data_IF_274234931919
#
_entry.id   IF_274234931919
#
_cell.length_a   1.000
_cell.length_b   1.000
_cell.length_c   1.000
_cell.angle_alpha   90.00
_cell.angle_beta   90.00
_cell.angle_gamma   90.00
#
_symmetry.space_group_name_H-M   'P 1'
#
loop_
_entity.id
_entity.type
_entity.pdbx_description
1 polymer ?
#
# COMPACT_ATOMS: atom_id res chain seq x y z
N UNK A 1 0.90 -17.06 0.55
CA UNK A 1 -0.27 -16.08 1.32
C UNK A 1 0.46 -14.99 1.37
N UNK A 2 -0.39 -13.67 1.04
CA UNK A 2 0.39 -12.27 0.98
C UNK A 2 -0.86 -11.64 1.82
N UNK A 3 0.20 -10.79 2.63
CA UNK A 3 -0.32 -9.63 3.27
C UNK A 3 -0.41 -8.12 2.24
N UNK A 4 -1.36 -7.59 2.20
CA UNK A 4 -1.79 -6.64 1.43
C UNK A 4 -2.40 -5.25 2.11
N UNK A 5 -1.81 -4.42 2.55
CA UNK A 5 -2.16 -3.03 3.37
C UNK A 5 -2.76 -2.20 2.40
N UNK A 6 -3.89 -1.64 2.83
CA UNK A 6 -5.01 -0.92 1.61
C UNK A 6 -5.26 -1.07 0.56
N UNK A 7 -5.78 -2.49 0.70
CA UNK A 7 -6.11 -2.93 -0.51
C UNK A 7 -7.98 -3.19 -0.45
N UNK A 8 -8.60 -2.13 0.01
CA UNK A 8 -10.75 -1.94 -0.20
C UNK A 8 -10.74 -1.87 -1.76
N UNK A 9 -11.59 -2.70 -1.87
CA UNK A 9 -12.08 -2.44 -3.46
C UNK A 9 -12.77 -1.34 -3.60
N UNK A 10 -12.20 -0.59 -5.29
CA UNK A 10 -12.03 0.39 -6.30
C UNK A 10 -12.11 -0.28 -7.53
N UNK A 11 -13.25 0.80 -7.96
CA UNK A 11 -13.42 0.78 -9.83
C UNK A 11 -13.18 1.99 -10.47
N UNK A 12 -12.35 1.87 -11.59
CA UNK A 12 -12.71 3.23 -12.32
C UNK A 12 -13.98 3.28 -12.73
N UNK A 13 -14.27 4.02 -13.63
CA UNK A 13 -15.65 4.43 -14.39
C UNK A 13 -15.98 3.33 -15.34
N UNK A 14 -14.82 2.70 -16.17
CA UNK A 14 -14.71 1.24 -17.38
C UNK A 14 -14.05 0.40 -16.80
N UNK A 15 -14.66 -0.12 -14.95
CA UNK A 15 -14.45 -1.31 -14.07
C UNK A 15 -12.96 -1.83 -14.22
N UNK A 16 -12.08 -1.37 -14.15
CA UNK A 16 -10.49 -1.54 -13.84
C UNK A 16 -10.36 -1.61 -12.85
N UNK A 17 -9.92 -1.87 -12.24
CA UNK A 17 -9.08 -1.77 -10.87
C UNK A 17 -8.48 -0.34 -10.67
N UNK A 18 -9.54 0.26 -9.14
CA UNK A 18 -9.34 1.72 -9.07
C UNK A 18 -8.25 2.06 -7.83
N UNK A 19 -7.92 1.26 -7.12
CA UNK A 19 -6.69 1.38 -6.16
C UNK A 19 -5.80 0.57 -6.81
N UNK A 20 -4.33 1.05 -6.09
CA UNK A 20 -3.10 0.01 -5.97
C UNK A 20 -3.20 -1.07 -5.36
N UNK A 21 -3.88 -1.05 -4.16
CA UNK A 21 -3.99 -1.88 -3.28
C UNK A 21 -4.28 -3.50 -3.54
N UNK A 22 -6.06 -2.74 -4.23
CA UNK A 22 -6.98 -3.46 -4.57
C UNK A 22 -6.04 -4.59 -5.94
N UNK A 23 -5.58 -3.45 -6.93
CA UNK A 23 -4.93 -3.76 -7.89
C UNK A 23 -4.15 -4.90 -7.94
N UNK A 24 -3.24 -5.21 -6.77
CA UNK A 24 -2.18 -5.74 -6.42
C UNK A 24 -2.82 -7.45 -6.28
N UNK A 25 -3.83 -6.76 -5.24
CA UNK A 25 -4.34 -8.19 -5.00
C UNK A 25 -4.84 -9.22 -5.73
N UNK A 26 -5.47 -8.46 -6.91
CA UNK A 26 -6.02 -8.75 -7.94
C UNK A 26 -5.12 -9.77 -8.63
N UNK A 27 -4.17 -9.19 -8.72
CA UNK A 27 -2.09 -9.71 -9.58
C UNK A 27 -2.20 -11.51 -8.92
N UNK A 28 -1.89 -10.97 -7.45
CA UNK A 28 -1.57 -11.87 -6.40
C UNK A 28 -2.80 -13.07 -6.72
N UNK A 29 -4.05 -12.55 -6.32
CA UNK A 29 -5.29 -13.79 -7.02
C UNK A 29 -5.29 -14.46 -7.99
N UNK A 30 -4.69 -13.66 -8.97
CA UNK A 30 -4.68 -14.22 -10.81
C UNK A 30 -3.45 -15.69 -10.32
N UNK A 31 -2.06 -15.43 -9.73
CA UNK A 31 -1.60 -16.83 -9.52
C UNK A 31 -2.12 -17.24 -8.28
N UNK A 32 -3.07 -17.06 -7.86
CA UNK A 32 -3.94 -18.37 -6.38
C UNK A 32 -3.35 -18.55 -5.18
N UNK A 33 -2.82 -16.74 -4.70
CA UNK A 33 -2.19 -16.87 -3.74
C UNK A 33 -3.40 -16.50 -2.69
N UNK A 34 -3.60 -17.06 -1.72
CA UNK A 34 -4.37 -16.58 -0.43
C UNK A 34 -3.64 -15.26 -0.05
N UNK A 35 -4.61 -14.68 0.44
CA UNK A 35 -4.62 -13.22 0.86
C UNK A 35 -5.00 -12.47 2.28
N UNK A 36 -4.12 -12.07 2.68
CA UNK A 36 -5.04 -11.28 4.26
C UNK A 36 -5.13 -9.43 3.50
N UNK A 37 -5.69 -9.12 3.50
CA UNK A 37 -6.30 -7.69 3.16
C UNK A 37 -7.01 -6.81 4.02
N UNK A 38 -6.26 -5.63 4.00
CA UNK A 38 -6.26 -4.32 4.86
C UNK A 38 -7.04 -3.31 4.29
N UNK A 39 -7.80 -2.45 5.41
CA UNK A 39 -8.39 -1.08 5.53
C UNK A 39 -9.10 -0.69 6.41
N UNK A 40 -9.27 0.47 6.19
CA UNK A 40 -9.94 1.14 7.13
C UNK A 40 -11.63 0.90 7.18
N UNK A 41 -12.54 0.87 5.55
CA UNK A 41 -13.73 0.36 5.80
C UNK A 41 -14.12 -1.11 5.14
N UNK A 42 -14.83 -1.47 6.05
CA UNK A 42 -15.12 -2.99 6.39
C UNK A 42 -16.12 -3.78 4.80
N UNK A 43 -16.73 -2.38 4.42
CA UNK A 43 -17.49 -2.61 3.00
C UNK A 43 -16.60 -2.90 2.13
N UNK A 44 -15.85 -1.65 1.51
CA UNK A 44 -14.68 -2.19 0.87
C UNK A 44 -13.74 -3.31 0.92
N UNK A 45 -13.29 -3.89 2.13
CA UNK A 45 -12.92 -5.14 2.28
C UNK A 45 -13.34 -5.95 2.13
N UNK A 46 -14.78 -6.46 2.57
CA UNK A 46 -15.90 -7.38 2.01
C UNK A 46 -16.40 -7.39 0.21
N UNK A 47 -16.17 -6.49 -0.27
CA UNK A 47 -16.97 -6.48 -1.28
C UNK A 47 -15.11 -6.69 -2.42
N UNK A 48 -13.85 -6.24 -2.02
CA UNK A 48 -12.64 -6.80 -2.59
C UNK A 48 -12.87 -8.74 -1.87
N UNK A 49 -13.33 -9.05 -0.77
CA UNK A 49 -12.84 -10.32 -0.81
C UNK A 49 -14.00 -11.09 -1.80
N UNK A 50 -15.16 -10.98 -1.88
CA UNK A 50 -16.19 -11.58 -2.42
C UNK A 50 -16.00 -11.66 -3.93
N UNK A 51 -15.13 -10.49 -4.47
CA UNK A 51 -14.72 -10.69 -5.91
C UNK A 51 -13.56 -11.38 -6.27
N UNK A 52 -12.73 -11.10 -5.05
CA UNK A 52 -11.60 -11.94 -5.60
C UNK A 52 -11.76 -13.56 -5.05
N UNK A 53 -12.49 -13.95 -4.41
CA UNK A 53 -12.56 -15.53 -4.21
C UNK A 53 -13.87 -15.91 -5.33
N UNK A 54 -14.76 -15.13 -5.94
CA UNK A 54 -15.09 -15.42 -6.66
C UNK A 54 -14.63 -15.63 -8.35
N UNK A 55 -13.89 -14.63 -8.51
CA UNK A 55 -13.20 -14.61 -9.77
C UNK A 55 -12.19 -15.72 -9.79
N UNK A 56 -11.25 -16.14 -8.65
CA UNK A 56 -9.90 -16.63 -8.75
C UNK A 56 -10.07 -17.95 -7.73
N UNK A 57 -11.11 -18.46 -6.95
CA UNK A 57 -11.23 -19.18 -6.67
C UNK A 57 -10.10 -19.55 -5.15
N UNK A 58 -9.62 -18.25 -4.70
CA UNK A 58 -8.41 -18.01 -3.53
C UNK A 58 -9.37 -17.55 -2.48
N UNK A 59 -8.36 -18.03 -1.29
CA UNK A 59 -9.17 -17.48 0.11
C UNK A 59 -8.91 -16.36 0.90
N UNK A 60 -9.53 -15.37 0.51
CA UNK A 60 -9.38 -13.57 1.55
C UNK A 60 -9.77 -13.86 2.63
N UNK A 61 -8.89 -13.01 3.70
CA UNK A 61 -8.99 -12.76 5.23
C UNK A 61 -9.36 -11.25 5.17
N UNK A 62 -10.22 -10.40 5.50
CA UNK A 62 -10.19 -9.24 5.98
C UNK A 62 -10.16 -8.67 7.07
N UNK A 63 -8.95 -7.54 7.32
CA UNK A 63 -8.69 -7.34 8.79
C UNK A 63 -9.25 -5.57 8.47
N UNK A 64 -10.06 -5.45 9.19
CA UNK A 64 -10.06 -3.60 9.40
C UNK A 64 -8.66 -3.30 10.05
N UNK A 65 -8.04 -2.55 9.86
CA UNK A 65 -6.82 -1.67 10.38
C UNK A 65 -6.68 -0.26 10.23
N UNK A 66 -6.98 0.71 11.07
CA UNK A 66 -7.12 2.01 11.12
C UNK A 66 -5.37 2.47 11.85
N UNK A 67 -4.15 2.35 10.87
CA UNK A 67 -2.85 3.15 11.68
C UNK A 67 -2.64 4.41 11.46
N UNK A 68 -3.54 5.19 11.55
CA UNK A 68 -3.67 6.39 11.36
C UNK A 68 -3.44 7.17 12.92
N UNK A 69 -2.71 6.58 13.76
CA UNK A 69 -3.10 6.78 15.00
C UNK A 69 -2.02 6.35 15.97
N UNK A 70 -0.92 7.17 16.69
CA UNK A 70 -0.01 6.31 17.23
C UNK A 70 -0.01 5.27 18.33
N UNK A 71 -1.08 5.45 19.05
CA UNK A 71 -0.73 4.84 20.40
C UNK A 71 -1.04 3.17 20.19
N UNK A 72 -1.95 2.81 19.07
CA UNK A 72 -2.29 1.23 19.32
C UNK A 72 -1.78 0.74 17.71
N UNK A 73 -1.06 1.68 17.00
CA UNK A 73 -0.65 1.00 15.51
C UNK A 73 0.11 -0.69 15.66
N UNK A 74 1.09 -1.05 16.49
CA UNK A 74 1.72 -1.89 17.10
C UNK A 74 1.04 -2.51 17.14
N UNK A 75 -0.14 -2.90 17.87
CA UNK A 75 -1.65 -3.87 18.26
C UNK A 75 -2.11 -3.88 17.53
N UNK A 76 -2.67 -2.96 16.60
CA UNK A 76 -3.42 -3.19 15.13
C UNK A 76 -2.46 -4.01 14.33
N UNK A 77 -1.53 -3.95 13.92
CA UNK A 77 -0.75 -5.30 12.92
C UNK A 77 -0.04 -5.66 13.64
N UNK A 78 -0.26 -6.21 14.46
CA UNK A 78 0.25 -7.89 15.56
C UNK A 78 -1.23 -8.46 14.95
N UNK A 79 -2.22 -7.92 15.41
CA UNK A 79 -3.75 -8.41 15.27
C UNK A 79 -3.74 -9.14 13.61
N UNK A 80 -3.37 -8.30 12.51
CA UNK A 80 -3.34 -8.69 11.49
C UNK A 80 -2.57 -9.80 11.23
N UNK A 81 -1.48 -9.58 11.40
CA UNK A 81 -0.54 -11.14 11.26
C UNK A 81 -0.81 -11.78 11.96
N UNK A 82 -0.94 -11.90 13.41
CA UNK A 82 -1.64 -13.00 13.73
C UNK A 82 -2.87 -13.76 13.10
N UNK A 83 -3.72 -13.01 12.68
CA UNK A 83 -5.11 -13.36 11.73
C UNK A 83 -4.46 -14.13 10.45
N UNK A 84 -3.63 -13.66 9.81
CA UNK A 84 -2.80 -14.31 8.75
C UNK A 84 -2.19 -15.59 9.10
N UNK A 85 -1.41 -15.79 10.66
CA UNK A 85 -0.58 -17.07 11.05
C UNK A 85 -1.88 -18.03 10.96
N UNK A 86 -2.99 -17.65 12.06
CA UNK A 86 -4.40 -18.77 12.48
C UNK A 86 -4.72 -19.27 11.69
N UNK A 87 -5.33 -18.54 10.54
CA UNK A 87 -6.08 -18.72 8.75
C UNK A 87 -4.29 -19.74 7.70
N UNK A 88 -3.97 -19.68 8.19
CA UNK A 88 -2.78 -19.29 6.14
C UNK A 88 -1.47 -20.29 6.88
N UNK A 89 -1.15 -20.20 8.30
CA UNK A 89 -0.06 -20.97 9.06
C UNK A 89 1.13 -20.23 8.26
N UNK A 90 1.17 -19.25 7.12
CA UNK A 90 2.22 -18.78 6.72
C UNK A 90 2.26 -17.24 6.20
N UNK A 91 3.36 -16.92 6.62
CA UNK A 91 3.36 -15.29 5.30
C UNK A 91 4.42 -15.42 4.29
N UNK A 92 4.75 -15.27 3.10
CA UNK A 92 5.50 -15.26 1.91
C UNK A 92 5.58 -13.89 1.73
N UNK A 93 4.95 -12.95 1.62
CA UNK A 93 4.75 -12.09 0.56
C UNK A 93 3.78 -10.77 2.10
N UNK A 94 4.87 -9.85 2.06
CA UNK A 94 4.00 -8.46 2.77
C UNK A 94 3.99 -7.25 1.44
N UNK A 95 3.04 -6.70 1.53
CA UNK A 95 2.89 -5.34 0.70
C UNK A 95 2.30 -4.44 1.55
N UNK A 96 3.15 -3.49 2.00
CA UNK A 96 3.08 -2.27 2.59
C UNK A 96 3.11 -1.17 1.52
N UNK A 97 1.14 -0.89 1.24
CA UNK A 97 0.73 -0.20 0.20
C UNK A 97 -0.14 1.07 0.78
N UNK A 98 -0.73 0.69 2.28
CA UNK A 98 -1.27 1.78 2.83
C UNK A 98 -0.76 2.99 3.81
N UNK A 99 -1.06 4.05 3.05
CA UNK A 99 -0.71 5.32 3.87
C UNK A 99 -1.87 6.33 3.47
N UNK A 100 -2.18 7.05 4.49
CA UNK A 100 -3.18 8.61 4.77
C UNK A 100 -1.81 9.80 4.47
N UNK A 101 -2.50 10.67 4.18
CA UNK A 101 -1.60 12.03 3.92
C UNK A 101 -2.81 13.37 4.01
N UNK A 102 -2.20 14.55 4.42
CA UNK A 102 -3.14 15.92 4.09
C UNK A 102 -1.99 16.55 3.24
N UNK A 103 -2.36 16.49 1.60
CA UNK A 103 -1.57 16.63 0.89
C UNK A 103 -2.42 18.18 -0.05
N UNK A 104 -1.47 19.05 -0.20
CA UNK A 104 -1.87 20.58 -1.08
C UNK A 104 -1.83 21.44 0.13
N UNK A 105 -1.15 20.89 1.47
CA UNK A 105 -0.51 21.90 2.48
C UNK A 105 0.62 22.15 2.37
N UNK A 106 1.32 23.94 2.34
CA UNK A 106 2.48 24.02 2.72
C UNK A 106 3.54 23.64 3.68
N UNK A 107 4.46 23.42 3.72
CA UNK A 107 5.11 23.46 4.92
C UNK A 107 5.11 24.14 5.93
N UNK A 108 4.68 25.30 5.62
CA UNK A 108 5.10 26.82 6.59
C UNK A 108 3.02 26.30 7.58
N UNK A 109 2.58 25.83 6.74
CA UNK A 109 1.15 26.09 7.31
C UNK A 109 0.42 24.46 7.81
N UNK A 110 1.60 23.63 7.85
CA UNK A 110 1.42 21.99 8.25
C UNK A 110 1.56 21.73 9.62
N UNK A 111 0.34 21.42 9.73
CA UNK A 111 0.44 21.16 11.55
C UNK A 111 0.75 19.68 12.08
N UNK A 112 1.15 19.91 12.86
CA UNK A 112 1.99 18.33 14.14
C UNK A 112 1.08 17.67 13.65
N UNK A 113 -0.42 17.38 13.82
CA UNK A 113 -1.27 16.39 13.49
C UNK A 113 -1.37 15.65 12.00
N UNK A 114 -1.22 16.72 11.06
CA UNK A 114 -1.03 16.41 9.53
C UNK A 114 0.05 15.74 9.44
N UNK A 115 1.25 16.24 9.92
CA UNK A 115 2.65 15.69 9.59
C UNK A 115 2.37 14.54 10.21
N UNK A 116 1.89 13.51 11.59
CA UNK A 116 1.67 12.87 12.15
C UNK A 116 1.11 11.73 11.60
N UNK A 117 -0.01 12.03 10.92
CA UNK A 117 -0.83 11.02 10.12
C UNK A 117 -0.37 10.91 8.94
N UNK A 118 0.82 11.24 8.48
CA UNK A 118 1.15 10.83 7.24
C UNK A 118 2.78 9.91 7.90
N UNK A 119 3.28 9.97 8.90
CA UNK A 119 4.24 9.61 9.38
C UNK A 119 3.90 7.79 10.23
N UNK A 120 2.84 8.02 10.80
CA UNK A 120 2.08 7.00 11.87
C UNK A 120 1.31 5.76 10.52
N UNK A 121 0.61 5.91 9.35
CA UNK A 121 -0.09 5.52 8.51
C UNK A 121 0.85 5.31 7.82
N UNK A 122 2.18 5.62 7.46
CA UNK A 122 2.93 5.43 6.28
C UNK A 122 4.15 4.79 7.16
N UNK A 123 5.11 5.28 7.66
CA UNK A 123 6.49 4.88 8.10
C UNK A 123 6.27 4.24 9.53
N UNK A 124 5.61 4.52 10.20
CA UNK A 124 5.46 3.61 11.64
C UNK A 124 4.98 2.33 11.18
N UNK A 125 3.54 2.35 10.63
CA UNK A 125 2.84 1.18 10.29
C UNK A 125 4.24 0.33 9.12
N UNK A 126 4.36 0.87 8.32
CA UNK A 126 5.19 0.10 7.05
C UNK A 126 6.63 -0.87 8.62
N UNK A 127 7.42 -0.13 9.23
CA UNK A 127 7.91 -0.88 10.07
C UNK A 127 7.78 -1.48 10.85
N UNK A 128 6.17 -1.21 11.67
CA UNK A 128 5.70 -2.21 12.63
C UNK A 128 5.42 -3.80 11.58
N UNK A 129 4.85 -3.91 10.41
CA UNK A 129 4.43 -4.32 9.75
C UNK A 129 5.80 -5.35 9.48
N UNK A 130 6.91 -5.11 8.47
CA UNK A 130 7.76 -5.61 8.54
C UNK A 130 8.36 -6.56 10.59
N UNK A 131 8.42 -5.96 10.50
CA UNK A 131 8.92 -6.20 12.25
C UNK A 131 7.89 -7.61 12.54
N UNK A 132 6.77 -7.48 12.55
CA UNK A 132 5.66 -8.47 12.81
C UNK A 132 6.07 -9.81 12.07
N UNK A 133 5.88 -9.58 10.51
CA UNK A 133 5.90 -10.45 9.35
C UNK A 133 7.67 -11.24 9.45
N UNK A 134 8.48 -10.61 10.18
CA UNK A 134 10.20 -10.87 9.93
C UNK A 134 10.26 -12.23 10.44
N UNK A 135 9.77 -12.85 11.33
CA UNK A 135 9.80 -14.37 11.79
C UNK A 135 9.19 -15.27 10.90
N UNK A 136 8.30 -15.11 10.35
CA UNK A 136 7.17 -15.63 9.39
C UNK A 136 7.82 -15.82 8.26
N UNK A 137 8.51 -14.30 7.22
CA UNK A 137 9.48 -14.25 6.31
C UNK A 137 10.56 -14.88 6.09
N UNK A 138 10.99 -15.21 7.03
CA UNK A 138 12.39 -15.29 7.57
C UNK A 138 11.85 -17.50 6.98
N UNK A 139 11.14 -17.75 7.72
CA UNK A 139 10.75 -19.38 7.72
C UNK A 139 10.63 -19.26 5.81
N UNK A 140 9.62 -18.43 5.14
CA UNK A 140 9.52 -18.69 4.01
C UNK A 140 10.58 -18.25 2.69
N UNK A 141 11.30 -17.93 3.08
CA UNK A 141 12.44 -16.85 2.98
C UNK A 141 11.53 -16.01 1.52
N UNK A 142 10.64 -15.08 2.11
CA UNK A 142 9.78 -14.45 1.20
C UNK A 142 10.20 -13.28 0.80
N UNK A 143 9.21 -12.62 0.47
CA UNK A 143 9.76 -11.07 -0.07
C UNK A 143 8.27 -9.85 0.78
N UNK A 144 9.32 -8.57 1.18
CA UNK A 144 8.70 -7.25 1.42
C UNK A 144 8.41 -6.64 0.27
N UNK A 145 7.91 -5.74 -0.27
CA UNK A 145 7.44 -4.72 -0.90
C UNK A 145 7.04 -3.89 -0.27
N UNK A 146 7.74 -2.68 0.03
CA UNK A 146 7.27 -1.46 0.41
C UNK A 146 7.06 -0.11 -0.91
N UNK A 147 6.14 0.65 -0.48
CA UNK A 147 5.63 1.93 -1.50
C UNK A 147 5.65 3.21 -0.78
N UNK A 148 7.25 3.35 -2.05
CA UNK A 148 7.87 4.58 -1.70
C UNK A 148 6.87 5.64 -2.96
N UNK A 149 7.40 7.00 -2.67
CA UNK A 149 7.02 7.67 -4.01
C UNK A 149 7.96 8.68 -4.88
N UNK A 150 7.80 9.34 -5.82
CA UNK A 150 8.66 10.07 -7.00
C UNK A 150 7.96 11.49 -5.80
N UNK A 151 7.34 11.53 -5.01
CA UNK A 151 6.87 12.70 -4.66
C UNK A 151 7.93 13.73 -3.15
N UNK A 152 8.67 12.20 -2.80
CA UNK A 152 9.81 12.48 -1.79
C UNK A 152 11.39 12.58 -2.33
N UNK A 153 11.36 12.19 -3.53
CA UNK A 153 12.55 12.41 -4.79
C UNK A 153 12.34 13.81 -5.49
N UNK A 154 11.23 14.04 -5.44
CA UNK A 154 11.15 15.62 -6.65
C UNK A 154 11.18 16.98 -5.52
N UNK A 155 10.43 16.67 -4.47
CA UNK A 155 10.04 17.45 -3.35
C UNK A 155 8.83 18.02 -3.86
N UNK A 156 7.67 17.54 -4.25
CA UNK A 156 6.70 18.40 -4.76
C UNK A 156 5.56 18.94 -3.37
N UNK A 157 5.56 20.05 -4.48
CA UNK A 157 4.96 21.25 -3.61
C UNK A 157 3.49 20.39 -2.54
N UNK A 158 3.10 21.09 -1.39
CA UNK A 158 1.97 20.48 -0.52
C UNK A 158 2.45 19.05 0.01
N UNK A 159 3.83 18.41 -0.46
CA UNK A 159 3.33 17.06 0.40
C UNK A 159 4.48 16.30 1.06
N UNK A 160 4.76 17.57 2.11
CA UNK A 160 5.89 17.48 2.80
C UNK A 160 6.20 16.74 4.06
N UNK A 161 5.06 16.13 4.75
CA UNK A 161 4.70 15.29 5.75
C UNK A 161 4.89 13.78 4.95
N UNK A 162 4.54 13.56 3.75
CA UNK A 162 4.17 12.82 2.92
C UNK A 162 5.12 11.85 2.13
N UNK A 163 6.43 13.33 1.84
CA UNK A 163 7.53 13.25 1.38
C UNK A 163 8.59 12.54 2.30
N UNK A 164 8.45 13.40 3.55
CA UNK A 164 9.11 12.44 4.59
C UNK A 164 9.08 11.34 4.80
N UNK A 165 7.61 10.66 5.36
CA UNK A 165 7.37 9.40 5.27
C UNK A 165 7.84 8.63 4.39
N UNK A 166 7.44 8.75 2.58
CA UNK A 166 8.10 8.01 1.44
C UNK A 166 9.36 8.06 1.46
N UNK A 167 10.42 9.01 2.04
CA UNK A 167 12.01 8.63 1.95
C UNK A 167 12.01 7.97 3.71
N UNK A 168 11.28 7.93 4.16
CA UNK A 168 11.64 7.27 5.44
C UNK A 168 11.44 5.77 5.15
N UNK A 169 10.53 5.56 4.55
CA UNK A 169 10.34 4.01 3.98
C UNK A 169 11.36 3.93 3.26
N UNK A 170 12.04 4.83 2.10
CA UNK A 170 13.13 4.00 1.13
C UNK A 170 14.23 3.52 1.89
N UNK A 171 14.49 4.43 3.18
CA UNK A 171 15.59 4.37 4.10
C UNK A 171 15.52 3.08 4.61
N UNK A 172 13.89 2.96 5.48
CA UNK A 172 13.92 1.66 6.26
C UNK A 172 14.36 0.09 5.09
N UNK A 173 13.64 0.22 4.16
CA UNK A 173 13.80 -0.53 2.98
C UNK A 173 14.89 -0.83 2.75
N UNK A 174 16.34 -0.38 2.55
CA UNK A 174 17.65 -0.19 2.57
C UNK A 174 18.14 -1.25 3.13
N UNK A 175 17.93 -0.89 4.47
CA UNK A 175 18.85 -1.38 6.02
C UNK A 175 17.81 -2.54 6.07
N UNK A 176 17.03 -2.99 6.10
CA UNK A 176 16.14 -4.11 6.19
C UNK A 176 16.61 -4.94 4.60
N UNK A 177 16.27 -5.00 3.46
CA UNK A 177 17.91 -5.46 2.60
C UNK A 177 18.67 -6.05 2.85
N UNK A 178 19.49 -5.55 3.32
CA UNK A 178 20.89 -5.51 3.75
C UNK A 178 21.18 -6.16 5.40
N UNK A 179 19.59 -6.31 5.93
CA UNK A 179 19.87 -7.14 6.65
C UNK A 179 19.52 -8.77 6.89
N UNK A 180 18.28 -8.53 6.02
CA UNK A 180 17.47 -10.03 6.06
C UNK A 180 17.97 -10.10 4.72
N UNK A 181 18.86 -9.86 3.65
CA UNK A 181 19.07 -10.74 2.76
C UNK A 181 20.15 -12.20 3.01
N UNK A 182 20.93 -12.45 4.12
CA UNK A 182 21.44 -13.17 5.04
C UNK A 182 20.10 -14.85 5.25
N UNK A 183 19.21 -14.11 5.44
CA UNK A 183 17.49 -14.75 5.94
C UNK A 183 16.90 -15.30 4.66
N UNK A 184 17.43 -15.35 3.57
CA UNK A 184 17.02 -15.22 2.31
C UNK A 184 15.60 -14.02 2.05
N UNK A 185 15.46 -13.06 2.32
CA UNK A 185 14.28 -11.93 2.33
C UNK A 185 14.56 -11.35 1.58
N UNK A 186 13.73 -11.04 0.35
CA UNK A 186 13.73 -10.36 -0.63
C UNK A 186 13.09 -8.82 -0.03
N UNK A 187 13.60 -7.53 -0.22
CA UNK A 187 12.83 -6.48 0.32
C UNK A 187 13.57 -5.22 -0.87
N UNK A 188 11.80 -5.01 -1.45
CA UNK A 188 11.96 -4.00 -2.73
C UNK A 188 11.57 -2.56 -1.75
N UNK A 189 11.58 -1.71 -2.92
CA UNK A 189 10.75 -0.38 -2.96
C UNK A 189 9.98 -0.35 -4.42
N UNK A 190 8.90 0.33 -4.53
CA UNK A 190 8.21 0.69 -5.66
C UNK A 190 7.98 2.36 -5.65
N UNK A 191 7.79 2.60 -6.82
CA UNK A 191 6.96 4.19 -6.32
C UNK A 191 6.32 4.22 -7.57
N UNK A 192 4.74 3.90 -7.54
CA UNK A 192 4.26 3.97 -8.54
C UNK A 192 3.31 5.24 -8.95
N UNK A 193 3.39 5.39 -10.41
CA UNK A 193 2.29 6.01 -11.22
C UNK A 193 1.37 5.70 -11.77
N UNK A 194 -0.22 5.64 -11.02
CA UNK A 194 -0.93 4.94 -11.27
C UNK A 194 -2.11 5.64 -11.36
N UNK A 195 -2.95 5.18 -12.49
CA UNK A 195 -4.13 6.16 -12.95
C UNK A 195 -5.39 5.17 -11.76
N UNK A 196 -5.56 5.95 -10.75
CA UNK A 196 -6.79 5.76 -9.42
C UNK A 196 -8.37 6.14 -9.40
N UNK A 197 -9.28 5.63 -8.84
CA UNK A 197 -10.31 6.26 -8.69
C UNK A 197 -10.26 7.50 -8.12
N UNK A 198 -9.66 7.56 -7.08
CA UNK A 198 -9.09 9.01 -6.60
C UNK A 198 -8.43 10.61 -7.21
N UNK A 199 -7.94 10.15 -8.27
CA UNK A 199 -7.59 10.88 -9.19
C UNK A 199 -8.27 11.07 -10.28
N UNK A 200 -9.36 9.99 -10.73
CA UNK A 200 -10.28 10.15 -11.58
C UNK A 200 -11.31 11.25 -11.26
N UNK A 201 -11.89 11.14 -10.22
CA UNK A 201 -12.54 12.04 -9.22
C UNK A 201 -12.13 13.64 -9.17
N UNK A 202 -10.89 13.74 -8.67
CA UNK A 202 -10.23 14.88 -8.59
C UNK A 202 -10.68 15.54 -10.39
N UNK A 203 -10.11 14.77 -11.59
CA UNK A 203 -10.49 15.12 -12.75
C UNK A 203 -12.08 15.70 -12.86
N UNK A 204 -12.53 15.01 -12.47
CA UNK A 204 -14.49 14.79 -12.98
C UNK A 204 -14.74 16.38 -11.87
N UNK A 205 -14.51 16.02 -10.75
CA UNK A 205 -14.71 17.07 -9.97
C UNK A 205 -13.76 18.65 -10.08
N UNK A 206 -12.32 18.98 -10.59
CA UNK A 206 -11.79 19.86 -10.88
C UNK A 206 -10.92 19.74 -12.17
N UNK A 207 -11.57 19.84 -13.13
CA UNK A 207 -10.98 19.44 -14.36
C UNK A 207 -10.37 20.38 -14.56
N UNK A 208 -9.81 22.21 -14.59
CA UNK A 208 -9.20 23.18 -14.59
C UNK A 208 -7.55 22.97 -13.82
N UNK A 209 -7.84 22.60 -12.08
CA UNK A 209 -6.70 22.51 -11.32
C UNK A 209 -6.32 21.10 -11.79
N UNK A 210 -6.63 19.45 -12.15
CA UNK A 210 -6.28 18.93 -12.67
C UNK A 210 -5.52 19.44 -14.18
N UNK A 211 -6.16 19.59 -14.92
CA UNK A 211 -4.96 19.64 -16.34
C UNK A 211 -3.77 21.07 -15.62
N UNK A 212 -4.04 21.77 -14.56
CA UNK A 212 -2.82 22.55 -14.20
C UNK A 212 -1.46 21.68 -13.55
N UNK A 213 -2.11 20.66 -12.92
CA UNK A 213 -1.35 20.47 -11.91
C UNK A 213 -0.47 18.64 -12.01
N UNK A 214 -1.39 18.23 -13.12
CA UNK A 214 -1.40 16.48 -13.32
C UNK A 214 -1.24 16.58 -14.71
N UNK A 215 0.52 16.27 -14.87
CA UNK A 215 1.39 16.36 -15.69
C UNK A 215 0.98 14.20 -16.60
N UNK A 216 1.05 14.12 -17.55
CA UNK A 216 1.10 13.05 -18.15
C UNK A 216 2.41 12.36 -18.07
N UNK A 217 2.50 11.36 -18.24
CA UNK A 217 4.01 10.50 -18.07
C UNK A 217 4.46 10.74 -19.19
N UNK A 218 6.19 10.51 -19.75
CA UNK A 218 6.62 10.52 -21.07
C UNK A 218 5.96 9.32 -21.84
N UNK A 219 5.44 8.14 -20.76
CA UNK A 219 4.76 7.03 -21.57
C UNK A 219 3.26 7.07 -22.02
N UNK A 220 2.97 8.24 -22.04
CA UNK A 220 1.65 8.64 -22.27
C UNK A 220 0.27 8.15 -22.00
N UNK A 221 0.69 7.65 -20.70
CA UNK A 221 -0.48 6.89 -19.74
C UNK A 221 0.01 7.03 -18.27
N UNK A 222 -0.86 6.88 -17.15
CA UNK A 222 -0.57 6.39 -15.94
C UNK A 222 -0.72 5.11 -16.07
N UNK A 223 0.35 4.29 -14.97
CA UNK A 223 0.16 2.83 -14.37
C UNK A 223 -1.39 2.14 -14.33
N UNK A 224 -1.51 1.27 -15.10
CA UNK A 224 -3.08 0.45 -14.75
C UNK A 224 -2.87 -0.25 -12.95
N UNK A 225 -3.16 -0.09 -12.18
CA UNK A 225 -2.98 -0.69 -10.67
C UNK A 225 -2.72 -2.13 -10.92
N UNK A 226 -3.21 -3.02 -11.53
CA UNK A 226 -3.49 -4.44 -11.94
C UNK A 226 -2.66 -4.61 -12.27
N UNK A 227 -2.61 -4.21 -13.79
CA UNK A 227 -1.75 -5.71 -15.22
C UNK A 227 -0.47 -4.60 -15.01
N UNK A 228 -0.60 -3.45 -15.16
CA UNK A 228 1.28 -2.74 -14.72
C UNK A 228 2.28 -2.50 -13.09
N UNK A 229 1.36 -2.42 -12.17
CA UNK A 229 1.25 -2.02 -10.74
C UNK A 229 1.66 -3.58 -10.54
N UNK A 230 0.54 -4.20 -10.26
CA UNK A 230 0.26 -5.28 -9.28
C UNK A 230 1.36 -6.28 -10.04
N UNK A 231 1.38 -5.96 -11.36
CA UNK A 231 2.30 -7.39 -12.23
C UNK A 231 3.93 -6.76 -11.66
N UNK A 232 4.16 -6.28 -11.49
CA UNK A 232 5.68 -5.69 -10.70
C UNK A 232 6.12 -6.28 -9.26
N UNK A 233 4.74 -6.17 -8.52
CA UNK A 233 4.60 -6.77 -6.93
C UNK A 233 5.27 -8.58 -7.13
N UNK A 234 4.21 -9.12 -8.16
CA UNK A 234 4.40 -10.65 -8.30
C UNK A 234 5.25 -11.08 -9.03
#
# INVERSE_FOLDING_TARGET
TAIITGAGYAKLSNGRCGSIGYGIATAYAKEGANLVITGRNVKKLTDAKEELERLYGVKVVCVQADVNDSADNEAVVNNVVKQAIDTFGRIDVLINNAQASASGVPLADHTTEQFNLALYSGLYATFYYMKACYPYLKETKGAVINFASGAGLFGNYGQCAYAAAKEGIRGLTRVAATEWGKDGINVNVVCPLAWTAKLEQFRDAYPDAFKANVKMPPMGHYGNAETEIGRVCV
#
